data_IF_966638514494
#
_entry.id   IF_966638514494
#
_cell.length_a   1.000
_cell.length_b   1.000
_cell.length_c   1.000
_cell.angle_alpha   90.00
_cell.angle_beta   90.00
_cell.angle_gamma   90.00
#
_symmetry.space_group_name_H-M   'P 1'
#
loop_
_entity.id
_entity.type
_entity.pdbx_description
1 polymer ?
#
# COMPACT_ATOMS: atom_id res chain seq x y z
N UNK A 1 1.44 18.11 -3.75
CA UNK A 1 1.08 17.11 -2.44
C UNK A 1 1.28 16.22 -3.55
N UNK A 2 1.22 14.69 -3.29
CA UNK A 2 1.49 13.93 -4.12
C UNK A 2 0.34 12.59 -3.75
N UNK A 3 -0.06 11.59 -4.18
CA UNK A 3 -0.97 10.73 -4.06
C UNK A 3 -0.27 9.69 -3.79
N UNK A 4 -0.75 8.78 -3.16
CA UNK A 4 -0.37 7.53 -2.38
C UNK A 4 -1.30 6.94 -2.87
N UNK A 5 -0.91 5.62 -3.40
CA UNK A 5 -1.99 4.24 -3.55
C UNK A 5 -1.74 3.59 -2.12
N UNK A 6 -2.33 2.90 -1.59
CA UNK A 6 -2.75 1.83 -0.77
C UNK A 6 -3.10 0.89 -0.54
N UNK A 7 -2.67 -0.38 -0.87
CA UNK A 7 -3.26 -1.55 -1.36
C UNK A 7 -3.11 -2.15 -0.34
N UNK A 8 -4.08 -2.96 0.26
CA UNK A 8 -4.12 -4.43 1.30
C UNK A 8 -3.72 -5.29 0.67
N UNK A 9 -2.61 -6.23 1.30
CA UNK A 9 -1.79 -7.61 0.70
C UNK A 9 -2.90 -8.15 1.71
N UNK A 10 -3.61 -9.38 1.28
CA UNK A 10 -4.07 -10.29 2.05
C UNK A 10 -3.64 -11.73 2.10
N UNK A 11 -4.10 -12.49 2.82
CA UNK A 11 -3.21 -13.84 2.27
C UNK A 11 -3.70 -14.47 0.64
N UNK A 12 -4.78 -14.15 0.64
CA UNK A 12 -5.35 -14.76 -1.04
C UNK A 12 -5.01 -13.79 -1.97
N UNK A 13 -5.31 -12.38 -1.71
CA UNK A 13 -5.42 -11.33 -2.67
C UNK A 13 -4.88 -10.03 -2.43
N UNK A 14 -4.32 -9.37 -3.10
CA UNK A 14 -4.46 -7.75 -3.12
C UNK A 14 -5.38 -7.32 -3.76
N UNK A 15 -5.28 -5.97 -2.82
CA UNK A 15 -6.42 -4.59 -3.80
C UNK A 15 -5.93 -3.89 -3.72
N UNK A 16 -6.74 -2.71 -3.81
CA UNK A 16 -6.92 -0.91 -3.64
C UNK A 16 -7.76 -0.85 -2.95
N UNK A 17 -7.14 -0.66 -1.21
CA UNK A 17 -7.97 -0.34 -0.06
C UNK A 17 -8.21 1.24 -0.44
N UNK A 18 -7.09 2.44 -0.78
CA UNK A 18 -7.74 3.92 -0.70
C UNK A 18 -6.51 4.31 -1.63
N UNK A 19 -6.85 5.35 -1.96
CA UNK A 19 -5.70 6.39 -1.99
C UNK A 19 -5.28 7.52 -1.24
N UNK A 20 -4.08 8.47 -1.06
CA UNK A 20 -4.38 9.13 0.49
C UNK A 20 -3.55 10.42 -0.39
N UNK A 21 -3.49 11.64 -0.17
CA UNK A 21 -2.78 12.82 -0.18
C UNK A 21 -1.15 12.60 0.87
N UNK A 22 -0.66 13.14 0.26
CA UNK A 22 0.51 13.04 1.51
C UNK A 22 2.10 13.98 0.74
N UNK A 23 2.51 14.55 1.70
CA UNK A 23 3.59 15.34 1.21
C UNK A 23 4.87 14.32 0.76
N UNK A 24 5.39 13.29 1.49
CA UNK A 24 6.24 12.70 1.01
C UNK A 24 5.79 10.80 1.43
N UNK A 25 6.54 10.43 1.03
CA UNK A 25 6.54 8.86 1.26
C UNK A 25 6.37 8.23 3.06
N UNK A 26 6.65 8.87 3.85
CA UNK A 26 7.01 8.95 5.18
C UNK A 26 5.77 9.38 5.99
N UNK A 27 5.42 10.76 4.93
CA UNK A 27 4.17 11.31 5.88
C UNK A 27 2.67 10.08 5.27
N UNK A 28 2.84 9.93 3.50
CA UNK A 28 1.99 8.98 3.98
C UNK A 28 2.27 7.52 4.32
N UNK A 29 3.09 7.08 4.64
CA UNK A 29 3.23 5.83 5.97
C UNK A 29 2.12 6.21 6.78
N UNK A 30 3.16 7.22 8.01
CA UNK A 30 2.82 7.57 8.98
C UNK A 30 1.09 7.83 8.98
N UNK A 31 0.45 8.36 7.92
CA UNK A 31 -1.14 8.67 7.67
C UNK A 31 -1.54 6.98 8.24
N UNK A 32 -1.35 5.99 6.99
CA UNK A 32 -1.77 4.32 7.04
C UNK A 32 -1.65 4.05 8.05
N UNK A 33 -0.36 4.32 8.88
CA UNK A 33 0.02 3.61 10.41
C UNK A 33 -1.49 4.36 10.96
N UNK A 34 -1.36 5.21 11.02
CA UNK A 34 -2.21 5.95 12.38
C UNK A 34 -3.53 5.60 12.23
N UNK A 35 -4.09 6.04 11.01
CA UNK A 35 -5.44 5.41 10.88
C UNK A 35 -6.34 4.28 10.21
N UNK A 36 -4.70 3.31 9.64
CA UNK A 36 -5.70 2.35 9.07
C UNK A 36 -5.08 0.60 9.55
N UNK A 37 -3.62 1.06 10.05
CA UNK A 37 -3.48 -0.50 11.09
C UNK A 37 -3.84 -1.11 11.43
N UNK A 38 -5.16 -0.73 12.01
CA UNK A 38 -6.47 -1.56 13.44
C UNK A 38 -7.07 -1.92 12.43
N UNK A 39 -6.92 -1.49 11.18
CA UNK A 39 -7.90 -2.28 10.20
C UNK A 39 -7.68 -3.49 9.58
N UNK A 40 -6.44 -4.07 10.05
CA UNK A 40 -5.53 -4.82 9.33
C UNK A 40 -5.82 -5.95 10.38
N UNK A 41 -6.19 -7.12 9.83
CA UNK A 41 -6.28 -8.61 10.57
C UNK A 41 -4.69 -9.21 10.22
N UNK A 42 -4.62 -9.98 10.80
CA UNK A 42 -3.39 -11.15 11.50
C UNK A 42 -3.08 -12.04 9.87
N UNK A 43 -1.88 -11.46 9.66
CA UNK A 43 -1.38 -11.79 8.48
C UNK A 43 -1.89 -10.85 6.74
N UNK A 44 -1.83 -9.93 7.22
CA UNK A 44 -2.68 -8.58 6.40
C UNK A 44 -1.50 -7.40 6.32
N UNK A 45 -0.90 -6.92 5.58
CA UNK A 45 -0.32 -6.01 5.49
C UNK A 45 -0.95 -4.88 4.87
N UNK A 46 -0.60 -3.48 4.83
CA UNK A 46 -0.75 -2.53 3.75
C UNK A 46 0.99 -2.00 3.17
N UNK A 47 0.44 -1.68 1.69
CA UNK A 47 1.20 -2.16 0.97
C UNK A 47 1.26 -0.04 0.32
N UNK A 48 1.90 0.93 0.58
CA UNK A 48 2.10 2.17 0.00
C UNK A 48 3.04 2.67 -1.29
N UNK A 49 2.75 3.17 -2.19
CA UNK A 49 3.84 3.59 -3.35
C UNK A 49 2.88 4.96 -4.16
N UNK A 50 3.75 5.67 -4.24
CA UNK A 50 3.06 6.91 -5.84
C UNK A 50 1.64 6.50 -6.36
N UNK A 51 1.39 7.58 -6.73
CA UNK A 51 0.39 7.01 -7.73
C UNK A 51 0.91 6.96 -9.38
N UNK A 52 1.94 8.10 -9.39
CA UNK A 52 2.67 8.46 -10.54
C UNK A 52 3.34 6.84 -11.32
N UNK A 53 3.28 5.49 -10.47
CA UNK A 53 3.91 4.31 -11.23
C UNK A 53 2.78 3.57 -10.95
N UNK A 54 2.66 2.86 -12.44
CA UNK A 54 1.77 2.37 -12.96
C UNK A 54 1.39 0.72 -11.94
N UNK A 55 0.16 1.04 -11.39
CA UNK A 55 -0.56 -0.22 -11.14
C UNK A 55 -0.42 -1.84 -11.76
N UNK A 56 0.27 -2.51 -11.65
CA UNK A 56 0.17 -3.74 -12.37
C UNK A 56 -0.27 -4.72 -11.20
N UNK A 57 -1.42 -6.00 -11.93
CA UNK A 57 -1.80 -6.96 -10.93
C UNK A 57 -1.59 -8.27 -11.23
N UNK A 58 -1.19 -9.01 -11.59
CA UNK A 58 -0.92 -10.52 -12.07
C UNK A 58 -2.16 -11.34 -11.85
N UNK A 59 -2.26 -12.63 -12.74
CA UNK A 59 -3.34 -12.96 -12.88
C UNK A 59 -4.17 -13.80 -11.50
N UNK A 60 -2.98 -13.50 -10.32
CA UNK A 60 -3.63 -14.06 -9.00
C UNK A 60 -4.56 -12.95 -8.47
N UNK A 61 -4.17 -11.11 -8.68
CA UNK A 61 -4.33 -10.58 -8.29
C UNK A 61 -3.49 -10.17 -6.90
N UNK A 62 -2.46 -10.61 -7.51
CA UNK A 62 -0.98 -9.78 -6.18
C UNK A 62 -0.10 -8.66 -7.18
N UNK A 63 0.15 -7.89 -6.27
CA UNK A 63 0.06 -6.62 -6.70
C UNK A 63 2.04 -6.99 -7.68
N UNK A 64 2.28 -6.47 -8.75
CA UNK A 64 3.18 -6.61 -9.58
C UNK A 64 4.09 -5.15 -8.76
N UNK A 65 5.34 -5.21 -8.28
CA UNK A 65 6.07 -4.17 -8.05
C UNK A 65 6.67 -3.15 -8.96
N UNK A 66 6.80 -2.49 -9.43
CA UNK A 66 7.21 -1.61 -10.78
C UNK A 66 8.98 -1.75 -10.20
N UNK A 67 9.73 -1.93 -11.00
CA UNK A 67 11.27 -2.19 -10.62
C UNK A 67 11.55 -0.93 -10.52
N UNK A 68 12.29 -0.71 -9.40
CA UNK A 68 13.23 0.52 -8.56
C UNK A 68 12.63 1.35 -7.48
N UNK A 69 11.01 0.92 -7.89
CA UNK A 69 10.04 1.71 -6.43
C UNK A 69 10.73 1.76 -4.83
N UNK A 70 10.63 2.56 -4.38
CA UNK A 70 10.22 2.41 -2.39
C UNK A 70 8.81 2.16 -2.91
N UNK A 71 8.52 0.74 -1.63
CA UNK A 71 7.61 0.63 -1.63
C UNK A 71 7.59 0.54 0.44
N UNK A 72 6.91 0.72 0.77
CA UNK A 72 6.46 0.43 2.23
C UNK A 72 5.87 -0.13 2.81
N UNK A 73 5.88 -1.69 3.40
CA UNK A 73 5.40 -2.67 3.66
C UNK A 73 4.49 -2.22 5.22
N UNK A 74 4.00 -1.94 5.63
CA UNK A 74 3.22 -1.92 6.80
C UNK A 74 2.06 -3.29 7.31
N UNK A 75 2.71 -3.83 8.53
CA UNK A 75 2.38 -5.65 8.52
C UNK A 75 2.09 -5.36 9.81
N UNK A 76 0.60 -6.00 10.61
CA UNK A 76 0.31 -6.40 11.97
C UNK A 76 1.31 -8.19 12.08
N UNK A 77 2.43 -8.10 12.55
CA UNK A 77 3.18 -9.01 12.62
C UNK A 77 2.63 -10.30 14.03
#
# INVERSE_FOLDING_TARGET
MKEYCVIRSTKNRDYQETVIEANSMDDAREKVRKHYVNKLLEKESFIVFPVANHLGFNELNRLIFPDGDVVILIGQF
#
